data_IF_605434040255
#
_entry.id   IF_605434040255
#
_cell.length_a   1.000
_cell.length_b   1.000
_cell.length_c   1.000
_cell.angle_alpha   90.00
_cell.angle_beta   90.00
_cell.angle_gamma   90.00
#
_symmetry.space_group_name_H-M   'P 1'
#
loop_
_entity.id
_entity.type
_entity.pdbx_description
1 polymer ?
#
# COMPACT_ATOMS: atom_id res chain seq x y z
N UNK A 1 -57.14 -55.87 -32.04
CA UNK A 1 -56.03 -56.45 -33.06
C UNK A 1 -54.98 -55.88 -33.35
N UNK A 2 -53.93 -56.19 -33.35
CA UNK A 2 -53.04 -55.79 -34.32
C UNK A 2 -53.71 -54.56 -35.74
N UNK A 3 -52.77 -53.91 -36.02
CA UNK A 3 -51.60 -53.20 -35.79
C UNK A 3 -51.60 -51.74 -35.72
N UNK A 4 -50.51 -51.05 -36.76
CA UNK A 4 -49.22 -50.70 -36.99
C UNK A 4 -48.71 -49.64 -36.70
N UNK A 5 -46.90 -49.34 -36.84
CA UNK A 5 -46.19 -48.07 -36.14
C UNK A 5 -46.19 -47.31 -37.72
N UNK A 6 -46.29 -45.91 -37.42
CA UNK A 6 -45.37 -45.12 -38.50
C UNK A 6 -44.81 -44.35 -38.00
N UNK A 7 -43.41 -44.17 -38.14
CA UNK A 7 -42.56 -42.78 -37.66
C UNK A 7 -42.40 -41.77 -38.81
N UNK A 8 -42.34 -41.12 -37.95
CA UNK A 8 -41.77 -39.18 -38.93
C UNK A 8 -40.81 -38.53 -37.81
N UNK A 9 -39.92 -38.35 -38.71
CA UNK A 9 -38.36 -37.50 -38.28
C UNK A 9 -38.50 -35.97 -38.12
N UNK A 10 -38.72 -35.27 -37.29
CA UNK A 10 -38.94 -33.69 -36.91
C UNK A 10 -37.90 -33.08 -36.05
N UNK A 11 -36.80 -32.50 -36.19
CA UNK A 11 -35.67 -31.62 -35.86
C UNK A 11 -35.88 -31.62 -34.17
N UNK A 12 -34.97 -32.11 -33.43
CA UNK A 12 -34.23 -31.40 -32.29
C UNK A 12 -33.46 -29.97 -32.52
N UNK A 13 -34.17 -29.15 -32.18
CA UNK A 13 -33.96 -27.95 -31.78
C UNK A 13 -32.99 -27.37 -30.37
N UNK A 14 -31.75 -27.31 -30.06
CA UNK A 14 -30.92 -27.24 -29.08
C UNK A 14 -31.18 -25.72 -28.50
N UNK A 15 -31.91 -25.38 -27.43
CA UNK A 15 -32.08 -24.40 -26.73
C UNK A 15 -30.29 -23.94 -26.57
N UNK A 16 -29.78 -23.08 -27.25
CA UNK A 16 -28.78 -22.32 -26.79
C UNK A 16 -28.65 -21.37 -25.77
N UNK A 17 -29.09 -21.84 -24.52
CA UNK A 17 -28.52 -20.75 -23.24
C UNK A 17 -27.33 -19.78 -23.31
N UNK A 18 -27.17 -18.91 -23.47
CA UNK A 18 -26.36 -17.98 -24.45
C UNK A 18 -25.98 -16.96 -23.24
N UNK A 19 -25.14 -17.45 -21.94
CA UNK A 19 -24.18 -16.12 -21.60
C UNK A 19 -24.53 -15.19 -21.84
N UNK A 20 -25.24 -14.00 -20.68
CA UNK A 20 -24.85 -12.55 -21.49
C UNK A 20 -24.90 -11.97 -19.83
N UNK A 21 -23.65 -12.30 -19.50
CA UNK A 21 -22.42 -12.04 -18.36
C UNK A 21 -21.97 -10.31 -19.10
N UNK A 22 -22.54 -9.14 -19.21
CA UNK A 22 -21.89 -8.15 -19.47
C UNK A 22 -21.52 -7.41 -18.66
N UNK A 23 -21.17 -7.29 -17.26
CA UNK A 23 -20.64 -6.38 -16.31
C UNK A 23 -20.06 -5.35 -16.67
N UNK A 24 -20.12 -3.83 -16.22
CA UNK A 24 -19.79 -3.26 -16.51
C UNK A 24 -18.41 -2.43 -15.83
N UNK A 25 -17.29 -2.93 -16.41
CA UNK A 25 -15.85 -2.96 -16.00
C UNK A 25 -14.60 -2.02 -16.77
N UNK A 26 -14.86 -1.61 -18.03
CA UNK A 26 -14.23 -0.94 -19.24
C UNK A 26 -14.48 0.20 -19.14
N UNK A 27 -14.07 1.41 -18.87
CA UNK A 27 -14.92 2.38 -19.13
C UNK A 27 -13.99 3.75 -18.13
N UNK A 28 -12.73 3.20 -17.30
CA UNK A 28 -12.56 4.01 -16.20
C UNK A 28 -10.62 4.22 -16.47
N UNK A 29 -10.60 4.08 -17.71
CA UNK A 29 -8.73 4.41 -17.75
C UNK A 29 -8.07 4.79 -18.82
N UNK A 30 -9.09 5.56 -19.94
CA UNK A 30 -8.47 6.35 -21.08
C UNK A 30 -8.98 7.75 -21.41
N UNK A 31 -8.12 8.81 -20.21
CA UNK A 31 -8.13 10.03 -20.64
C UNK A 31 -7.33 11.04 -20.00
N UNK A 32 -6.46 9.61 -19.73
CA UNK A 32 -4.59 10.40 -18.69
C UNK A 32 -3.46 10.21 -19.91
N UNK A 33 -3.51 9.28 -20.80
CA UNK A 33 -2.46 8.78 -21.80
C UNK A 33 -2.24 9.63 -23.16
N UNK A 34 -2.32 10.87 -23.19
CA UNK A 34 -1.90 11.10 -24.54
C UNK A 34 -1.22 12.59 -24.22
N UNK A 35 -0.32 12.89 -25.20
CA UNK A 35 0.44 13.84 -25.53
C UNK A 35 1.90 13.88 -24.50
N UNK A 36 2.97 12.50 -24.53
CA UNK A 36 3.96 12.80 -24.20
C UNK A 36 5.04 12.43 -26.09
N UNK A 37 4.87 13.42 -26.73
CA UNK A 37 5.41 12.96 -27.97
C UNK A 37 6.77 13.50 -27.73
N UNK A 38 7.94 12.58 -28.08
CA UNK A 38 9.39 12.79 -27.59
C UNK A 38 9.85 14.56 -28.35
N UNK A 39 9.28 15.17 -27.85
CA UNK A 39 10.63 16.46 -27.81
C UNK A 39 11.43 16.24 -27.00
N UNK A 40 12.61 16.51 -27.24
CA UNK A 40 13.94 16.52 -26.27
C UNK A 40 13.87 18.20 -25.77
N UNK A 41 13.30 18.71 -25.37
CA UNK A 41 14.30 19.54 -24.76
C UNK A 41 14.68 19.16 -23.11
N UNK A 42 15.99 19.73 -23.40
CA UNK A 42 17.07 19.93 -22.69
C UNK A 42 16.70 20.87 -21.86
N UNK A 43 15.84 20.46 -20.50
CA UNK A 43 15.79 21.16 -19.21
C UNK A 43 16.60 21.92 -18.55
N UNK A 44 17.03 22.66 -17.97
CA UNK A 44 18.03 23.20 -17.65
C UNK A 44 18.19 22.78 -16.06
N UNK A 45 19.41 21.67 -15.31
CA UNK A 45 19.38 21.49 -14.18
C UNK A 45 18.62 21.76 -13.28
N UNK A 46 16.82 21.71 -12.90
CA UNK A 46 16.64 22.45 -11.65
C UNK A 46 17.36 21.72 -10.52
N UNK A 47 17.41 22.39 -9.34
CA UNK A 47 18.51 22.53 -8.80
C UNK A 47 18.40 21.35 -7.91
N UNK A 48 18.99 20.02 -8.21
CA UNK A 48 19.59 19.08 -7.14
C UNK A 48 18.09 17.98 -7.09
N UNK A 49 17.04 17.99 -7.84
CA UNK A 49 16.98 16.45 -7.59
C UNK A 49 17.17 15.32 -6.94
N UNK A 50 16.55 14.72 -5.93
CA UNK A 50 17.66 14.06 -4.56
C UNK A 50 17.59 12.91 -5.42
N UNK A 51 19.16 12.06 -5.04
CA UNK A 51 19.60 11.22 -5.85
C UNK A 51 18.87 10.11 -4.40
N UNK A 52 17.61 9.76 -4.38
CA UNK A 52 17.30 8.38 -3.95
C UNK A 52 17.35 6.99 -4.53
N UNK A 53 17.93 7.12 -5.62
CA UNK A 53 17.81 5.83 -6.37
C UNK A 53 16.91 5.09 -6.66
N UNK A 54 15.51 5.92 -6.70
CA UNK A 54 14.54 4.99 -7.60
C UNK A 54 14.29 5.55 -8.92
N UNK A 55 13.86 5.02 -9.41
CA UNK A 55 12.95 5.21 -11.04
C UNK A 55 11.52 5.92 -10.98
N UNK A 56 10.66 6.39 -11.69
CA UNK A 56 9.69 6.66 -12.04
C UNK A 56 9.40 5.54 -12.95
N UNK A 57 8.06 5.07 -11.87
CA UNK A 57 6.95 5.82 -11.03
C UNK A 57 7.18 5.23 -9.41
N UNK A 58 8.40 4.76 -8.76
CA UNK A 58 8.69 4.52 -7.76
C UNK A 58 9.33 5.49 -7.18
N UNK A 59 10.29 6.81 -7.94
CA UNK A 59 10.60 8.13 -6.73
C UNK A 59 9.26 8.87 -6.78
N UNK A 60 7.71 8.63 -6.75
CA UNK A 60 6.75 9.21 -6.80
C UNK A 60 7.15 10.80 -7.61
N UNK A 61 6.03 11.81 -7.65
CA UNK A 61 5.87 12.87 -8.10
C UNK A 61 7.20 13.50 -7.70
N UNK A 62 7.69 14.85 -8.69
CA UNK A 62 9.09 15.78 -8.83
C UNK A 62 8.04 16.49 -7.44
N UNK A 63 9.42 17.05 -6.59
CA UNK A 63 9.64 17.67 -5.33
C UNK A 63 9.20 16.91 -4.35
N UNK A 64 9.36 15.67 -4.15
CA UNK A 64 8.57 14.94 -3.07
C UNK A 64 9.69 13.73 -2.35
N UNK A 65 10.60 13.80 -3.97
CA UNK A 65 11.71 12.70 -3.45
C UNK A 65 12.09 12.77 -1.62
N UNK A 66 12.28 13.90 -1.37
CA UNK A 66 13.05 14.03 -0.14
C UNK A 66 12.41 13.40 1.45
N UNK A 67 10.96 13.51 1.18
CA UNK A 67 9.83 13.68 1.95
C UNK A 67 9.66 11.83 2.38
N UNK A 68 10.32 11.18 1.59
CA UNK A 68 10.70 9.67 2.03
C UNK A 68 11.48 9.04 3.12
N UNK A 69 11.54 8.02 3.46
CA UNK A 69 12.83 7.80 4.39
C UNK A 69 13.72 7.77 3.69
N UNK A 70 14.96 8.18 4.26
CA UNK A 70 16.34 7.44 3.81
C UNK A 70 16.84 6.48 3.99
N UNK A 71 17.82 6.32 3.34
CA UNK A 71 18.58 4.42 2.89
C UNK A 71 19.04 4.79 4.55
N UNK A 72 19.24 3.81 5.69
CA UNK A 72 19.93 3.55 6.73
C UNK A 72 21.58 3.66 6.20
N UNK A 73 21.95 4.37 7.14
CA UNK A 73 23.61 4.97 7.19
C UNK A 73 24.46 4.09 8.58
N UNK A 74 23.87 2.99 9.39
CA UNK A 74 24.21 2.58 10.59
C UNK A 74 22.97 1.65 11.47
N UNK A 75 23.46 0.60 11.95
CA UNK A 75 22.69 -0.37 12.56
C UNK A 75 21.52 0.31 13.61
N UNK A 76 21.81 1.14 14.44
CA UNK A 76 21.19 1.64 15.41
C UNK A 76 19.85 2.19 14.69
N UNK A 77 19.79 2.22 13.34
CA UNK A 77 18.31 3.19 12.89
C UNK A 77 17.40 2.30 12.45
N UNK A 78 18.44 0.52 12.48
CA UNK A 78 16.78 -0.11 11.87
C UNK A 78 15.83 -0.41 12.80
N UNK A 79 14.77 -0.17 11.86
CA UNK A 79 13.50 -0.34 12.43
C UNK A 79 12.70 0.75 13.35
N UNK A 80 13.68 1.89 13.58
CA UNK A 80 13.61 2.78 14.68
C UNK A 80 12.16 3.58 13.96
N UNK A 81 11.39 3.86 14.75
CA UNK A 81 10.07 4.60 14.56
C UNK A 81 10.27 6.45 14.32
N UNK A 82 9.58 6.95 13.09
CA UNK A 82 10.25 8.14 12.89
C UNK A 82 10.20 9.32 13.68
N UNK A 83 9.60 9.13 14.96
CA UNK A 83 9.09 10.10 15.86
C UNK A 83 8.11 11.15 15.43
N UNK A 84 7.82 12.40 17.02
CA UNK A 84 6.75 12.91 16.45
C UNK A 84 7.10 14.35 15.68
N UNK A 85 8.21 14.93 16.28
CA UNK A 85 8.77 16.06 15.30
C UNK A 85 9.04 16.34 14.14
N UNK A 86 9.85 14.73 13.68
CA UNK A 86 9.95 14.55 12.52
C UNK A 86 8.88 13.90 11.87
N UNK A 87 8.04 13.48 12.41
CA UNK A 87 6.48 13.36 11.83
C UNK A 87 5.70 14.47 11.12
N UNK A 88 5.71 15.24 12.57
CA UNK A 88 5.34 16.97 12.31
C UNK A 88 5.71 17.35 11.33
N UNK A 89 7.01 17.36 11.06
CA UNK A 89 7.66 18.38 9.50
C UNK A 89 7.58 17.90 8.07
N UNK A 90 7.05 16.31 8.64
CA UNK A 90 7.15 15.91 6.72
C UNK A 90 5.63 15.99 6.98
N UNK A 91 4.74 15.98 7.64
CA UNK A 91 3.28 16.03 7.70
C UNK A 91 3.25 17.61 7.10
N UNK A 92 3.75 18.88 7.34
CA UNK A 92 4.29 20.04 6.86
C UNK A 92 4.58 20.17 5.24
N UNK A 93 5.31 19.49 5.06
CA UNK A 93 6.25 19.33 3.59
C UNK A 93 5.09 18.40 2.63
N UNK A 94 3.96 17.61 3.10
CA UNK A 94 3.25 17.04 1.93
C UNK A 94 1.67 17.99 2.59
N UNK A 95 2.07 19.35 2.89
CA UNK A 95 0.55 20.03 3.41
C UNK A 95 -0.47 19.40 4.18
N UNK A 96 0.23 18.96 5.30
CA UNK A 96 -0.93 18.51 6.45
C UNK A 96 -0.07 19.20 7.78
N UNK A 97 -1.34 19.21 8.25
CA UNK A 97 -0.84 19.65 9.98
C UNK A 97 -1.78 18.94 10.90
N UNK A 98 -1.19 18.92 12.44
CA UNK A 98 -2.60 18.32 13.69
C UNK A 98 -3.53 18.32 13.47
N UNK A 99 -4.09 19.65 12.98
CA UNK A 99 -5.29 20.31 12.64
C UNK A 99 -6.28 19.68 11.63
N UNK A 100 -5.23 19.13 10.84
CA UNK A 100 -6.38 18.51 9.64
C UNK A 100 -6.52 16.55 9.99
N UNK A 101 -6.01 16.18 11.21
CA UNK A 101 -6.60 15.21 11.40
C UNK A 101 -7.31 14.65 12.72
N UNK A 102 -8.41 13.73 13.12
CA UNK A 102 -9.37 13.49 13.56
C UNK A 102 -8.94 13.49 14.80
N UNK A 103 -9.97 14.01 15.49
CA UNK A 103 -10.44 14.12 16.41
C UNK A 103 -9.97 12.93 17.75
N UNK A 104 -9.57 13.07 18.88
CA UNK A 104 -9.25 11.62 19.71
C UNK A 104 -11.26 10.44 19.55
N UNK A 105 -12.21 11.38 19.66
CA UNK A 105 -13.43 10.54 19.41
C UNK A 105 -13.76 9.78 18.10
N UNK A 106 -13.39 11.13 17.16
CA UNK A 106 -13.57 10.48 15.80
C UNK A 106 -12.43 9.50 15.37
N UNK A 107 -11.16 9.67 16.13
CA UNK A 107 -10.40 8.58 15.83
C UNK A 107 -10.93 6.69 16.61
N UNK A 108 -11.15 7.31 17.69
CA UNK A 108 -12.28 6.06 18.40
C UNK A 108 -13.09 5.54 17.56
N UNK A 109 -14.06 6.35 17.43
CA UNK A 109 -15.22 6.20 16.52
C UNK A 109 -14.93 5.25 14.96
N UNK A 110 -14.16 5.38 14.11
CA UNK A 110 -13.35 4.73 13.03
C UNK A 110 -12.63 3.55 13.10
N UNK A 111 -11.80 3.72 14.64
CA UNK A 111 -10.81 2.67 14.66
C UNK A 111 -11.94 1.18 15.80
N UNK A 112 -13.28 1.86 15.92
CA UNK A 112 -13.55 0.51 16.65
C UNK A 112 -14.91 0.49 15.20
N UNK A 113 -15.27 0.54 14.48
CA UNK A 113 -16.24 0.65 13.51
C UNK A 113 -17.50 1.54 13.87
N UNK A 114 -17.73 2.16 15.20
CA UNK A 114 -18.25 2.92 15.46
C UNK A 114 -18.78 4.15 14.40
N UNK A 115 -19.52 5.69 15.03
CA UNK A 115 -19.70 6.52 14.60
C UNK A 115 -21.25 6.10 13.14
N UNK A 116 -21.85 7.11 12.69
CA UNK A 116 -22.84 6.84 11.76
C UNK A 116 -22.26 6.39 10.52
N UNK A 117 -22.78 5.00 9.97
CA UNK A 117 -22.20 4.41 8.82
C UNK A 117 -21.17 3.54 9.12
N UNK A 118 -20.73 3.51 10.52
CA UNK A 118 -19.34 2.65 11.19
C UNK A 118 -19.67 0.98 10.85
N UNK A 119 -18.64 0.70 10.50
CA UNK A 119 -18.64 -1.02 10.36
C UNK A 119 -17.08 -1.70 10.54
N UNK A 120 -17.31 -2.70 11.59
CA UNK A 120 -16.59 -3.30 12.51
C UNK A 120 -14.97 -4.09 11.26
N UNK A 121 -15.85 -4.34 10.21
CA UNK A 121 -15.02 -5.50 9.32
C UNK A 121 -14.00 -4.21 8.38
N UNK A 122 -14.37 -2.98 8.69
CA UNK A 122 -13.81 -2.02 8.24
C UNK A 122 -12.42 -0.96 8.71
N UNK A 123 -12.80 -1.40 10.15
CA UNK A 123 -12.40 -0.85 11.25
C UNK A 123 -10.76 -1.87 11.62
N UNK A 124 -11.46 -3.20 11.54
CA UNK A 124 -10.30 -3.80 11.22
C UNK A 124 -9.21 -4.00 10.41
N UNK A 125 -9.64 -3.87 9.15
CA UNK A 125 -9.05 -3.78 8.16
C UNK A 125 -7.81 -2.49 7.88
N UNK A 126 -8.16 -1.64 8.92
CA UNK A 126 -7.88 0.01 9.09
C UNK A 126 -6.98 -0.18 9.77
N UNK A 127 -7.02 -0.85 11.29
CA UNK A 127 -6.33 -1.16 12.11
C UNK A 127 -5.14 -2.14 11.58
N UNK A 128 -5.36 -2.86 11.03
CA UNK A 128 -4.34 -3.89 10.69
C UNK A 128 -3.36 -3.06 9.77
N UNK A 129 -3.77 -1.89 8.80
CA UNK A 129 -2.93 -1.28 8.19
C UNK A 129 -1.51 -0.29 8.83
N UNK A 130 -2.56 -0.08 9.97
CA UNK A 130 -1.92 1.04 11.36
C UNK A 130 -0.73 0.39 11.39
N UNK A 131 -1.10 -1.10 11.77
CA UNK A 131 -0.30 -2.16 12.19
C UNK A 131 1.00 -2.64 11.76
N UNK A 132 0.93 -3.02 10.44
CA UNK A 132 1.67 -3.35 9.06
C UNK A 132 2.56 -2.29 9.22
N UNK A 133 2.09 -0.78 8.90
CA UNK A 133 2.65 0.17 8.37
C UNK A 133 3.84 0.65 9.65
N UNK A 134 3.23 0.57 11.13
CA UNK A 134 4.18 0.81 12.15
C UNK A 134 4.67 -0.31 12.79
N UNK A 135 5.10 -1.13 12.66
CA UNK A 135 6.01 -2.04 12.78
C UNK A 135 7.57 -1.97 12.94
N UNK A 136 7.52 -0.65 14.21
CA UNK A 136 8.97 -0.66 14.67
C UNK A 136 9.74 -0.90 15.81
N UNK A 137 10.80 -0.85 16.35
CA UNK A 137 10.88 -0.90 17.45
C UNK A 137 9.70 -0.13 18.48
N UNK A 138 9.66 -1.18 19.19
CA UNK A 138 8.22 -1.41 20.63
C UNK A 138 7.16 -1.68 19.51
N UNK A 139 7.12 -1.68 18.49
CA UNK A 139 5.68 -2.25 18.06
C UNK A 139 5.87 -3.93 17.36
N UNK A 140 5.98 -4.88 17.98
CA UNK A 140 6.06 -5.94 17.44
C UNK A 140 4.91 -6.26 16.65
N UNK A 141 5.00 -6.93 15.45
CA UNK A 141 4.07 -8.05 14.92
C UNK A 141 4.13 -9.27 15.40
N UNK A 142 2.87 -9.82 15.79
CA UNK A 142 2.84 -11.13 16.32
C UNK A 142 2.06 -11.91 15.08
N UNK A 143 2.95 -13.11 14.58
CA UNK A 143 2.43 -14.44 14.10
C UNK A 143 2.79 -15.72 14.32
N UNK A 144 1.78 -16.48 13.68
CA UNK A 144 1.75 -17.91 14.07
C UNK A 144 3.20 -18.66 13.23
N UNK A 145 4.47 -18.82 13.68
CA UNK A 145 5.19 -19.22 13.16
C UNK A 145 5.27 -20.60 13.67
N UNK A 146 5.16 -22.02 12.57
CA UNK A 146 5.74 -23.28 12.87
C UNK A 146 4.73 -23.72 14.52
N UNK A 147 3.65 -22.79 14.54
CA UNK A 147 2.89 -23.17 15.53
C UNK A 147 3.25 -22.52 16.89
N UNK A 148 4.14 -21.39 16.79
CA UNK A 148 4.69 -20.56 18.37
C UNK A 148 4.26 -19.23 17.90
N UNK A 149 3.91 -18.09 18.74
CA UNK A 149 3.15 -16.88 18.39
C UNK A 149 4.68 -16.07 18.54
N UNK A 150 5.48 -15.85 17.40
CA UNK A 150 6.73 -14.83 17.19
C UNK A 150 6.42 -13.74 17.03
N UNK A 151 7.00 -13.06 17.70
CA UNK A 151 7.63 -11.50 17.35
C UNK A 151 8.58 -11.09 16.51
N UNK A 152 7.90 -10.33 15.05
CA UNK A 152 8.76 -9.58 14.14
C UNK A 152 8.83 -8.34 14.18
N UNK A 153 10.07 -7.50 13.57
CA UNK A 153 10.01 -6.40 13.64
C UNK A 153 10.94 -5.55 12.35
N UNK A 154 10.45 -5.21 11.47
CA UNK A 154 10.62 -5.42 9.54
C UNK A 154 10.20 -4.25 8.77
N UNK A 155 9.54 -3.51 9.28
CA UNK A 155 8.91 -1.94 8.23
C UNK A 155 10.43 -1.10 7.89
N UNK A 156 11.40 -1.15 8.17
CA UNK A 156 12.08 -0.56 7.50
C UNK A 156 13.29 -1.52 6.36
N UNK A 157 12.61 -2.62 5.89
CA UNK A 157 12.86 -3.72 4.87
C UNK A 157 11.94 -3.37 3.91
N UNK A 158 10.98 -2.83 4.39
CA UNK A 158 9.34 -2.79 3.68
C UNK A 158 8.82 -3.94 3.27
N UNK A 159 8.57 -5.05 4.91
CA UNK A 159 8.32 -6.20 5.11
C UNK A 159 7.66 -6.27 5.92
N UNK A 160 6.66 -7.43 6.22
CA UNK A 160 5.79 -8.00 7.40
C UNK A 160 5.88 -9.51 7.63
N UNK A 161 5.44 -10.21 8.51
CA UNK A 161 5.17 -11.80 8.61
C UNK A 161 3.40 -11.43 8.72
N UNK A 162 3.07 -12.16 8.16
CA UNK A 162 1.94 -12.03 8.41
C UNK A 162 1.02 -12.85 9.49
N UNK A 163 -0.75 -13.37 9.95
CA UNK A 163 -1.00 -13.96 10.98
C UNK A 163 -0.64 -15.36 10.86
N UNK A 164 -0.70 -15.88 9.68
CA UNK A 164 -0.37 -17.29 8.84
C UNK A 164 1.86 -17.65 8.95
N UNK A 165 2.33 -16.56 9.50
CA UNK A 165 4.11 -17.00 9.42
C UNK A 165 4.42 -17.09 8.19
N UNK A 166 4.18 -16.34 6.98
CA UNK A 166 4.45 -15.31 5.71
C UNK A 166 4.54 -14.37 5.97
N UNK A 167 6.12 -14.35 4.97
CA UNK A 167 6.96 -13.08 4.78
C UNK A 167 6.44 -12.52 3.64
N UNK A 168 5.89 -11.09 4.02
CA UNK A 168 6.05 -10.59 2.29
C UNK A 168 6.16 -8.97 2.56
N UNK A 169 5.48 -8.15 1.43
CA UNK A 169 5.69 -6.59 1.67
C UNK A 169 4.43 -6.06 1.86
N UNK A 170 4.08 -5.37 2.50
CA UNK A 170 2.70 -4.95 2.66
C UNK A 170 2.20 -4.18 1.24
N UNK A 171 2.59 -4.42 0.83
CA UNK A 171 2.01 -4.17 -0.58
C UNK A 171 1.05 -5.60 -1.96
N UNK A 172 1.67 -6.48 -1.47
CA UNK A 172 1.47 -8.14 -1.50
C UNK A 172 -0.44 -7.78 -1.82
N UNK A 173 -0.99 -8.22 -2.86
CA UNK A 173 -2.34 -8.68 -3.19
C UNK A 173 -3.47 -9.19 -2.08
N UNK A 174 -2.78 -10.09 -1.06
CA UNK A 174 -3.65 -10.08 0.43
C UNK A 174 -3.18 -9.71 1.41
N UNK A 175 -2.28 -8.65 1.89
CA UNK A 175 -2.32 -7.66 2.56
C UNK A 175 -3.39 -7.19 2.86
N UNK A 176 -3.58 -6.71 4.15
CA UNK A 176 -4.95 -5.37 4.52
C UNK A 176 -4.58 -3.89 3.92
N UNK A 177 -3.02 -4.04 3.92
CA UNK A 177 -2.57 -2.58 3.21
C UNK A 177 -2.95 -2.61 1.82
N UNK A 178 -3.52 -3.58 1.04
CA UNK A 178 -3.86 -3.30 -0.16
C UNK A 178 -5.66 -3.70 -0.47
N UNK A 179 -6.20 -4.58 0.78
CA UNK A 179 -7.59 -4.57 0.55
C UNK A 179 -8.10 -3.24 1.13
N UNK A 180 -7.42 -2.26 1.83
CA UNK A 180 -8.22 -1.12 2.14
C UNK A 180 -7.99 0.18 1.46
N UNK A 181 -7.62 -0.59 -0.09
CA UNK A 181 -7.45 0.43 -1.50
C UNK A 181 -9.10 0.76 -1.95
N UNK A 182 -9.89 -0.52 -1.46
CA UNK A 182 -11.18 -0.37 -1.59
C UNK A 182 -12.28 0.69 -0.50
N UNK A 183 -11.66 0.76 0.77
CA UNK A 183 -12.38 1.75 2.10
C UNK A 183 -11.93 3.02 1.46
N UNK A 184 -10.55 3.72 0.94
CA UNK A 184 -10.41 4.35 0.71
C UNK A 184 -10.49 5.08 -1.01
N UNK A 185 -11.13 4.19 -2.02
CA UNK A 185 -11.28 4.73 -3.23
C UNK A 185 -12.22 6.13 -3.44
N UNK A 186 -12.76 6.74 -4.43
CA UNK A 186 -13.29 7.82 -4.14
C UNK A 186 -15.03 7.58 -4.03
N UNK A 187 -16.14 7.39 -3.41
CA UNK A 187 -17.04 7.20 -3.00
C UNK A 187 -16.99 6.00 -1.94
N UNK A 188 -15.71 5.13 -1.50
CA UNK A 188 -15.53 4.28 -0.75
C UNK A 188 -15.93 4.71 0.89
N UNK A 189 -16.05 3.35 1.80
CA UNK A 189 -16.67 3.40 3.24
C UNK A 189 -15.26 4.69 3.81
N UNK A 190 -14.42 5.31 4.13
CA UNK A 190 -13.59 6.17 4.52
C UNK A 190 -14.50 7.43 4.30
N UNK A 191 -14.30 7.89 2.85
CA UNK A 191 -14.79 9.03 2.23
C UNK A 191 -16.16 9.13 2.64
N UNK A 192 -16.96 8.28 3.01
CA UNK A 192 -18.14 8.41 3.26
C UNK A 192 -18.57 8.64 4.85
N UNK A 193 -17.63 7.85 5.57
CA UNK A 193 -18.00 7.63 7.14
C UNK A 193 -17.31 9.47 7.43
N UNK A 194 -15.97 10.00 6.93
CA UNK A 194 -15.86 11.18 6.90
C UNK A 194 -16.59 12.01 6.88
N UNK A 195 -17.72 12.14 6.21
CA UNK A 195 -18.32 13.28 5.77
C UNK A 195 -19.79 13.17 6.91
N UNK A 196 -19.77 12.03 7.07
CA UNK A 196 -20.92 11.92 7.71
C UNK A 196 -20.88 11.56 9.77
N UNK A 197 -19.54 11.80 9.99
CA UNK A 197 -19.18 11.85 11.36
C UNK A 197 -18.25 13.09 11.66
N UNK A 198 -18.65 14.29 10.64
CA UNK A 198 -17.95 15.55 10.64
C UNK A 198 -16.71 15.93 10.22
N UNK A 199 -15.72 14.85 9.66
CA UNK A 199 -14.62 14.93 9.56
C UNK A 199 -14.41 15.69 7.82
N UNK A 200 -15.23 16.51 7.50
CA UNK A 200 -15.22 16.92 6.18
C UNK A 200 -13.93 18.04 5.93
N UNK A 201 -13.62 18.47 7.18
CA UNK A 201 -11.87 19.26 7.31
C UNK A 201 -10.95 18.26 7.21
N UNK A 202 -10.87 17.37 7.44
CA UNK A 202 -10.02 15.96 7.40
C UNK A 202 -9.77 15.37 6.33
N UNK A 203 -10.56 15.19 5.50
CA UNK A 203 -10.93 14.65 3.90
C UNK A 203 -10.35 15.95 2.98
N UNK A 204 -10.92 17.08 3.37
CA UNK A 204 -10.61 18.10 2.15
C UNK A 204 -8.96 18.23 2.53
N UNK A 205 -8.36 18.32 3.67
CA UNK A 205 -6.76 18.52 3.74
C UNK A 205 -6.13 17.44 2.70
N UNK A 206 -6.87 16.34 3.26
CA UNK A 206 -6.07 15.25 2.80
C UNK A 206 -6.10 15.30 1.13
N UNK A 207 -7.24 15.39 0.39
CA UNK A 207 -7.36 15.69 -0.90
C UNK A 207 -6.21 16.64 -1.54
N UNK A 208 -5.86 17.92 -0.66
CA UNK A 208 -5.37 19.16 -0.55
C UNK A 208 -3.80 18.15 -0.67
N UNK A 209 -3.40 17.89 0.01
CA UNK A 209 -1.79 16.98 0.49
C UNK A 209 -1.29 16.78 -0.68
N UNK A 210 -0.19 16.27 -0.68
CA UNK A 210 0.99 15.67 -1.31
C UNK A 210 0.05 13.59 -1.91
N UNK A 211 -0.55 13.34 -0.47
CA UNK A 211 -1.39 12.42 -1.05
C UNK A 211 -2.09 12.31 -1.98
N UNK A 212 -2.85 13.04 -2.97
CA UNK A 212 -3.60 13.05 -4.44
C UNK A 212 -3.00 12.74 -5.29
N UNK A 213 -1.60 13.57 -5.53
CA UNK A 213 -0.44 13.14 -6.76
C UNK A 213 0.21 12.14 -6.48
N UNK A 214 0.35 11.74 -5.32
CA UNK A 214 1.37 10.38 -4.72
C UNK A 214 0.72 9.03 -5.13
N UNK A 215 -0.89 9.17 -4.86
CA UNK A 215 -1.95 7.64 -5.04
C UNK A 215 -1.37 7.51 -6.21
N UNK A 216 -1.48 8.47 -7.64
CA UNK A 216 -1.60 8.13 -8.98
C UNK A 216 0.17 7.21 -9.26
N UNK A 217 0.98 8.02 -8.67
CA UNK A 217 2.52 6.80 -8.87
C UNK A 217 2.07 5.64 -8.14
N UNK A 218 1.65 5.58 -6.73
CA UNK A 218 1.79 4.67 -6.41
C UNK A 218 0.94 3.73 -6.81
N UNK A 219 -0.63 3.81 -7.42
CA UNK A 219 -1.20 2.98 -7.88
C UNK A 219 -0.26 2.68 -9.35
N UNK A 220 0.59 3.11 -9.89
CA UNK A 220 1.56 2.68 -11.11
C UNK A 220 2.37 1.99 -10.87
N UNK A 221 3.37 2.34 -9.75
CA UNK A 221 4.39 1.00 -9.25
C UNK A 221 3.80 -0.04 -8.63
N UNK A 222 2.57 -0.25 -8.28
CA UNK A 222 2.16 -1.42 -7.41
C UNK A 222 1.56 -2.59 -8.42
N UNK A 223 1.65 -1.72 -9.64
CA UNK A 223 1.29 -2.41 -11.21
C UNK A 223 2.39 -2.92 -11.76
N UNK A 224 3.44 -2.51 -11.55
CA UNK A 224 4.99 -2.62 -11.86
C UNK A 224 5.39 -3.53 -11.38
N UNK A 225 5.61 -3.70 -10.02
CA UNK A 225 6.51 -4.81 -8.54
C UNK A 225 5.50 -5.75 -8.95
N UNK A 226 4.68 -6.47 -10.16
CA UNK A 226 4.15 -7.99 -9.88
C UNK A 226 3.25 -8.49 -8.39
N UNK A 227 3.95 -9.63 -8.45
CA UNK A 227 3.57 -10.28 -7.32
C UNK A 227 4.34 -10.34 -5.98
N UNK A 228 5.64 -10.02 -6.19
CA UNK A 228 6.38 -9.95 -5.05
C UNK A 228 7.00 -9.31 -4.29
N UNK A 229 6.05 -7.33 -5.10
CA UNK A 229 5.85 -6.33 -4.46
C UNK A 229 7.49 -5.56 -3.61
N UNK A 230 8.33 -5.94 -4.35
CA UNK A 230 9.61 -5.45 -4.01
C UNK A 230 10.44 -4.27 -5.16
N UNK A 231 11.15 -3.39 -4.76
CA UNK A 231 11.80 -2.72 -5.45
C UNK A 231 12.95 -2.49 -5.92
N UNK A 232 13.61 -2.21 -6.71
CA UNK A 232 14.96 -2.09 -6.79
C UNK A 232 15.82 -0.48 -6.90
N UNK A 233 16.45 -0.34 -5.76
CA UNK A 233 16.88 0.88 -5.76
C UNK A 233 18.94 1.37 -5.80
N UNK A 234 18.79 2.23 -6.84
CA UNK A 234 20.33 2.34 -7.44
C UNK A 234 21.07 3.06 -6.53
N UNK A 235 20.80 3.54 -5.42
CA UNK A 235 21.22 4.65 -4.92
C UNK A 235 23.18 4.65 -4.77
N UNK A 236 23.64 5.42 -4.29
CA UNK A 236 25.03 5.10 -4.50
C UNK A 236 26.05 3.76 -5.69
N UNK A 237 25.45 3.76 -6.72
CA UNK A 237 25.54 2.73 -7.81
C UNK A 237 25.29 1.21 -7.13
N UNK A 238 24.91 0.64 -6.25
CA UNK A 238 24.38 -0.27 -6.20
C UNK A 238 22.95 -0.65 -6.02
N UNK A 239 23.07 -1.65 -7.07
CA UNK A 239 21.43 -2.39 -7.24
C UNK A 239 21.35 -3.36 -5.49
N UNK A 240 20.03 -2.67 -5.09
CA UNK A 240 19.64 -3.00 -3.41
C UNK A 240 18.40 -3.25 -3.58
N UNK A 241 17.28 -4.39 -3.20
CA UNK A 241 15.78 -4.56 -3.04
C UNK A 241 15.06 -4.04 -1.72
N UNK A 242 14.16 -3.58 -1.93
CA UNK A 242 13.51 -2.75 -0.79
C UNK A 242 11.85 -3.12 -1.24
N UNK A 243 11.24 -3.63 0.26
CA UNK A 243 9.63 -3.51 0.07
C UNK A 243 9.13 -1.96 -0.56
N UNK A 244 7.69 -3.04 -1.27
CA UNK A 244 7.33 -1.25 -2.19
C UNK A 244 6.46 -0.56 -1.57
N UNK A 245 6.31 -0.74 -0.39
CA UNK A 245 5.70 0.26 1.00
C UNK A 245 7.04 0.91 1.16
N UNK A 246 8.41 1.02 1.22
CA UNK A 246 9.19 2.07 1.24
C UNK A 246 9.63 3.23 0.44
N UNK A 247 8.97 2.75 -0.94
CA UNK A 247 8.94 3.62 -2.21
C UNK A 247 8.10 5.31 -1.76
N UNK A 248 8.96 6.28 -2.39
CA UNK A 248 8.76 7.22 -1.66
C UNK A 248 6.90 8.08 -2.19
N UNK A 249 6.37 7.54 -3.12
CA UNK A 249 4.95 7.38 -3.68
C UNK A 249 3.86 6.31 -3.21
N UNK A 250 4.18 5.54 -2.17
CA UNK A 250 3.46 4.53 -1.18
C UNK A 250 3.72 5.05 0.62
N UNK A 251 4.81 5.39 0.33
CA UNK A 251 5.28 5.71 2.03
C UNK A 251 4.57 6.91 2.24
N UNK A 252 4.72 7.66 1.21
CA UNK A 252 3.99 9.09 1.60
C UNK A 252 2.24 9.02 1.54
N UNK A 253 1.95 8.27 0.52
CA UNK A 253 0.75 8.00 0.90
C UNK A 253 -0.03 7.22 2.16
N UNK A 254 0.76 6.20 2.70
CA UNK A 254 0.30 5.47 3.82
C UNK A 254 0.79 6.43 4.85
N UNK A 255 2.05 7.25 4.66
CA UNK A 255 2.22 8.31 5.92
C UNK A 255 1.19 9.55 5.74
N UNK A 256 0.28 9.85 5.11
CA UNK A 256 -0.77 10.70 4.54
C UNK A 256 -2.11 10.30 5.45
N UNK A 257 -2.27 9.21 5.02
CA UNK A 257 -3.58 8.16 5.64
C UNK A 257 -3.25 8.08 7.16
N UNK A 258 -1.91 7.95 7.56
CA UNK A 258 -1.96 7.24 9.10
C UNK A 258 -1.53 8.93 9.96
N UNK A 259 -1.03 10.00 9.08
CA UNK A 259 -1.06 11.00 10.07
C UNK A 259 -2.70 11.80 10.11
N UNK A 260 -3.24 11.72 9.35
CA UNK A 260 -4.76 12.29 9.29
C UNK A 260 -5.56 10.92 10.19
N UNK A 261 -5.21 10.30 10.32
CA UNK A 261 -5.86 9.35 11.42
C UNK A 261 -5.46 9.98 12.90
N UNK A 262 -4.20 9.94 13.46
CA UNK A 262 -3.91 10.44 14.19
C UNK A 262 -2.19 10.67 14.37
N UNK A 263 -1.43 11.41 13.95
CA UNK A 263 -0.41 12.09 14.43
C UNK A 263 0.83 11.39 14.92
N UNK A 264 0.52 10.38 16.02
CA UNK A 264 1.17 9.83 17.38
C UNK A 264 1.16 8.37 16.36
N UNK A 265 0.25 7.78 15.47
CA UNK A 265 0.85 6.75 14.67
C UNK A 265 1.56 6.83 13.37
N UNK A 266 1.55 7.87 12.93
CA UNK A 266 2.71 8.37 11.87
C UNK A 266 4.27 8.72 12.37
N UNK A 267 4.08 9.06 13.72
CA UNK A 267 5.02 9.41 14.05
C UNK A 267 5.90 7.94 14.70
N UNK A 268 5.35 6.46 14.40
CA UNK A 268 5.41 5.27 14.27
C UNK A 268 6.27 4.45 13.14
N UNK A 269 5.67 5.03 12.35
CA UNK A 269 6.56 4.73 10.44
C UNK A 269 7.99 4.61 10.60
N UNK A 270 8.53 3.35 10.05
CA UNK A 270 9.71 3.78 10.04
C UNK A 270 10.61 5.06 9.60
N UNK A 271 11.57 5.58 9.95
CA UNK A 271 12.38 6.72 10.13
C UNK A 271 13.02 6.24 8.71
N UNK A 272 13.75 4.92 8.57
CA UNK A 272 14.74 4.90 7.21
C UNK A 272 14.44 3.56 6.69
N UNK A 273 15.01 3.29 6.24
CA UNK A 273 14.79 1.86 4.78
C UNK A 273 16.08 1.40 5.06
N UNK A 274 16.06 -0.25 4.27
CA UNK A 274 16.98 -0.81 4.81
C UNK A 274 17.33 -1.94 3.47
N UNK A 275 18.44 -2.40 2.24
CA UNK A 275 18.27 -3.40 1.86
C UNK A 275 17.49 -4.80 2.25
N UNK A 276 16.58 -5.18 1.63
CA UNK A 276 16.15 -6.68 2.20
C UNK A 276 17.85 -7.62 1.73
N UNK A 277 18.09 -8.47 2.45
CA UNK A 277 19.18 -9.23 2.10
C UNK A 277 18.77 -10.10 0.70
N UNK A 278 19.37 -10.58 -0.05
CA UNK A 278 19.96 -10.93 -1.47
C UNK A 278 19.14 -12.25 -1.20
N UNK A 279 19.11 -13.38 -0.72
CA UNK A 279 18.27 -14.30 -0.11
C UNK A 279 17.48 -14.21 0.00
N UNK A 280 16.56 -13.31 1.09
CA UNK A 280 14.92 -13.21 1.05
C UNK A 280 14.65 -12.47 -0.14
N UNK A 281 14.99 -11.27 -0.87
CA UNK A 281 14.58 -11.05 -2.31
C UNK A 281 14.12 -11.80 -3.28
N UNK A 282 15.32 -12.74 -3.16
CA UNK A 282 15.12 -13.36 -4.22
C UNK A 282 14.49 -14.76 -4.54
N UNK A 283 14.24 -15.30 -3.04
CA UNK A 283 13.01 -15.94 -2.70
C UNK A 283 11.86 -15.27 -3.02
N UNK A 284 11.33 -13.92 -2.39
CA UNK A 284 10.47 -13.38 -2.48
C UNK A 284 9.87 -13.32 -3.92
N UNK A 285 11.02 -12.81 -4.85
CA UNK A 285 10.98 -12.29 -6.37
C UNK A 285 10.41 -14.20 -6.84
N UNK A 286 11.12 -15.00 -6.66
CA UNK A 286 10.56 -16.42 -6.80
C UNK A 286 9.28 -17.28 -6.42
N UNK A 287 8.60 -16.64 -5.74
CA UNK A 287 7.93 -16.64 -5.04
C UNK A 287 6.45 -16.65 -5.67
N UNK A 288 5.63 -17.58 -6.47
CA UNK A 288 4.25 -16.65 -7.28
C UNK A 288 3.07 -15.97 -6.38
N UNK A 289 3.06 -15.75 -5.32
CA UNK A 289 2.58 -14.81 -4.39
C UNK A 289 3.05 -14.02 -3.82
N UNK A 290 4.52 -13.82 -4.37
CA UNK A 290 5.32 -12.56 -3.36
C UNK A 290 5.44 -13.23 -1.60
N UNK A 291 5.22 -14.47 -1.57
CA UNK A 291 5.15 -14.45 0.06
C UNK A 291 5.67 -16.08 0.64
N UNK A 292 6.55 -15.94 1.66
CA UNK A 292 7.74 -16.82 1.78
C UNK A 292 7.67 -17.18 3.37
N UNK A 293 8.11 -18.80 3.76
CA UNK A 293 7.72 -19.08 5.29
C UNK A 293 8.99 -17.91 5.60
N UNK A 294 8.30 -17.61 7.00
CA UNK A 294 9.40 -16.38 7.86
C UNK A 294 10.34 -17.45 8.16
N UNK A 295 10.11 -18.73 8.94
CA UNK A 295 10.70 -19.76 9.51
C UNK A 295 12.57 -19.91 8.31
N UNK A 296 11.79 -19.68 7.29
CA UNK A 296 13.18 -19.96 7.07
C UNK A 296 14.15 -19.00 6.52
N UNK A 297 13.79 -17.56 6.78
CA UNK A 297 14.30 -16.53 6.28
C UNK A 297 14.93 -15.65 7.64
N UNK A 298 14.33 -15.79 8.89
CA UNK A 298 14.28 -14.86 10.15
C UNK A 298 15.76 -14.95 10.11
N UNK A 299 16.78 -15.49 9.75
CA UNK A 299 17.92 -15.53 10.22
C UNK A 299 18.78 -14.44 9.54
N UNK A 300 18.44 -13.66 8.78
CA UNK A 300 18.78 -13.10 7.97
C UNK A 300 18.14 -11.30 7.97
N UNK A 301 16.87 -11.34 8.72
CA UNK A 301 16.48 -10.06 8.85
C UNK A 301 16.85 -9.39 10.36
N UNK A 302 18.20 -9.83 10.96
CA UNK A 302 18.03 -9.04 12.54
C UNK A 302 19.36 -8.17 12.30
#
# INVERSE_FOLDING_TARGET
MHTTISVRRGHRRRSAVRRWTISVFALICTCLLSLAVSQTARGEPTGNAADTGFAIPFSGAPGYEHVAPAKMTGPDQLNQPLGQTAADAIAAQVGLSRADALTEQQYRDLSTGGGVGGSLEAADVINACVEILTNTVGRPIYSQVNGQNTPSVLASYGLYVNPGGLLESPANADAPTRQVNTLIAPGGYVGTWLRDNGAVHTLVALYRSAYTVQAVYGFAAQQMSGAAQLVTNTKDGVNSEVGMSMAPPLWIVNFALIYVLNPSLAAMMPAYWTPIPVQVADAIKASPTGQVPFSDYASYLR
#
